data_IF_213269271184
#
_entry.id   IF_213269271184
#
_cell.length_a   1.000
_cell.length_b   1.000
_cell.length_c   1.000
_cell.angle_alpha   90.00
_cell.angle_beta   90.00
_cell.angle_gamma   90.00
#
_symmetry.space_group_name_H-M   'P 1'
#
loop_
_entity.id
_entity.type
_entity.pdbx_description
1 polymer ?
#
# COMPACT_ATOMS: atom_id res chain seq x y z
N UNK A 1 -56.72 19.08 -38.87
CA UNK A 1 -55.72 19.41 -39.84
C UNK A 1 -54.31 19.96 -39.50
N UNK A 2 -53.63 19.40 -39.51
CA UNK A 2 -51.72 19.66 -39.35
C UNK A 2 -51.34 18.17 -40.02
N UNK A 3 -50.22 18.96 -40.93
CA UNK A 3 -50.01 17.99 -42.20
C UNK A 3 -49.02 17.07 -41.92
N UNK A 4 -48.52 15.87 -42.30
CA UNK A 4 -48.14 14.53 -42.74
C UNK A 4 -46.95 15.09 -43.87
N UNK A 5 -45.83 16.37 -43.44
CA UNK A 5 -44.70 15.76 -44.62
C UNK A 5 -43.87 15.18 -43.89
N UNK A 6 -42.81 14.36 -43.86
CA UNK A 6 -42.41 13.05 -43.62
C UNK A 6 -41.49 14.02 -44.85
N UNK A 7 -40.03 14.38 -43.92
CA UNK A 7 -39.04 14.23 -44.12
C UNK A 7 -38.15 13.08 -43.75
N UNK A 8 -37.76 12.49 -44.82
CA UNK A 8 -36.91 11.23 -43.65
C UNK A 8 -35.17 11.55 -43.18
N UNK A 9 -35.46 11.45 -41.89
CA UNK A 9 -34.86 11.45 -40.67
C UNK A 9 -33.37 10.45 -40.86
N UNK A 10 -32.80 11.49 -41.60
CA UNK A 10 -31.28 10.88 -41.71
C UNK A 10 -30.53 11.17 -40.17
N UNK A 11 -31.12 9.74 -39.60
CA UNK A 11 -30.26 9.38 -38.54
C UNK A 11 -28.86 9.88 -39.11
N UNK A 12 -28.46 10.49 -38.87
CA UNK A 12 -26.37 10.76 -39.04
C UNK A 12 -26.20 9.64 -37.83
N UNK A 13 -25.50 8.69 -38.56
CA UNK A 13 -24.60 7.98 -38.22
C UNK A 13 -23.70 8.91 -37.28
N UNK A 14 -23.28 8.20 -36.55
CA UNK A 14 -22.22 8.90 -35.10
C UNK A 14 -21.08 9.12 -35.77
N UNK A 15 -20.42 10.25 -36.13
CA UNK A 15 -19.36 10.30 -36.78
C UNK A 15 -18.27 9.27 -36.33
N UNK A 16 -17.33 8.69 -37.38
CA UNK A 16 -16.72 7.80 -37.19
C UNK A 16 -15.77 8.57 -35.77
N UNK A 17 -15.60 7.89 -34.99
CA UNK A 17 -14.73 8.12 -34.03
C UNK A 17 -13.27 8.68 -34.13
N UNK A 18 -13.52 9.91 -34.08
CA UNK A 18 -12.07 9.78 -34.46
C UNK A 18 -10.84 10.10 -33.26
N UNK A 19 -10.16 8.65 -32.75
CA UNK A 19 -10.03 8.78 -31.81
C UNK A 19 -9.51 7.26 -31.43
N UNK A 20 -8.23 6.74 -30.56
CA UNK A 20 -8.45 5.80 -30.22
C UNK A 20 -9.70 4.58 -29.46
N UNK A 21 -10.00 3.46 -29.87
CA UNK A 21 -10.92 2.67 -29.24
C UNK A 21 -10.60 2.79 -27.47
N UNK A 22 -11.84 2.90 -26.85
CA UNK A 22 -12.03 2.74 -25.62
C UNK A 22 -11.43 0.97 -25.46
N UNK A 23 -10.40 1.14 -24.06
CA UNK A 23 -10.17 -0.04 -23.30
C UNK A 23 -11.06 -1.02 -23.01
N UNK A 24 -10.83 -2.28 -24.27
CA UNK A 24 -11.48 -3.25 -23.52
C UNK A 24 -11.45 -4.36 -22.54
N UNK A 25 -11.98 -4.85 -21.44
CA UNK A 25 -11.96 -5.05 -19.85
C UNK A 25 -10.95 -6.33 -20.52
N UNK A 26 -11.25 -7.23 -21.49
CA UNK A 26 -10.87 -8.96 -21.84
C UNK A 26 -8.93 -8.28 -22.18
N UNK A 27 -8.95 -7.27 -22.25
CA UNK A 27 -7.30 -7.44 -22.87
C UNK A 27 -6.30 -7.28 -21.93
N UNK A 28 -6.70 -6.37 -20.34
CA UNK A 28 -6.28 -6.10 -19.12
C UNK A 28 -5.54 -7.78 -18.77
N UNK A 29 -4.54 -7.80 -18.31
CA UNK A 29 -3.44 -8.06 -17.68
C UNK A 29 -2.51 -7.86 -16.33
N UNK A 30 -2.33 -8.59 -14.92
CA UNK A 30 -2.00 -8.33 -14.26
C UNK A 30 -0.90 -7.64 -14.34
N UNK A 31 0.23 -8.38 -15.22
CA UNK A 31 1.37 -8.29 -15.08
C UNK A 31 1.65 -8.15 -17.09
N UNK A 32 2.59 -7.21 -18.39
CA UNK A 32 2.42 -7.19 -18.95
C UNK A 32 1.16 -7.12 -20.02
N UNK A 33 0.14 -6.69 -19.75
CA UNK A 33 -0.59 -5.88 -19.98
C UNK A 33 -0.25 -4.55 -21.20
N UNK A 34 -1.35 -4.45 -22.45
CA UNK A 34 -0.98 -3.53 -23.38
C UNK A 34 -1.99 -2.30 -23.45
N UNK A 35 -2.83 -2.65 -22.25
CA UNK A 35 -4.13 -1.74 -22.30
C UNK A 35 -3.49 -0.42 -21.44
N UNK A 36 -4.25 0.93 -22.13
CA UNK A 36 -4.08 1.91 -21.50
C UNK A 36 -4.33 2.06 -19.73
N UNK A 37 -3.17 2.02 -19.17
CA UNK A 37 -3.54 2.05 -17.72
C UNK A 37 -3.75 3.15 -16.88
N UNK A 38 -4.23 4.30 -17.73
CA UNK A 38 -4.14 5.82 -17.23
C UNK A 38 -6.07 5.35 -16.99
N UNK A 39 -6.73 4.13 -17.66
CA UNK A 39 -8.43 4.06 -17.79
C UNK A 39 -8.37 3.10 -16.83
N UNK A 40 -8.95 3.63 -15.44
CA UNK A 40 -9.37 2.61 -14.53
C UNK A 40 -10.54 1.64 -14.38
N UNK A 41 -11.65 2.37 -15.83
CA UNK A 41 -12.88 1.23 -15.73
C UNK A 41 -12.26 1.24 -17.42
N UNK A 42 -13.22 -0.26 -17.97
CA UNK A 42 -13.91 -1.45 -17.30
C UNK A 42 -12.61 -2.07 -15.96
N UNK A 43 -13.65 -2.32 -15.29
CA UNK A 43 -12.68 -3.38 -14.35
C UNK A 43 -12.59 -4.67 -14.73
N UNK A 44 -11.76 -5.11 -14.85
CA UNK A 44 -11.18 -6.94 -14.70
C UNK A 44 -10.84 -7.45 -13.85
N UNK A 45 -10.71 -7.02 -12.81
CA UNK A 45 -10.03 -7.38 -11.74
C UNK A 45 -11.10 -6.42 -10.11
N UNK A 46 -12.60 -6.89 -10.04
CA UNK A 46 -13.15 -6.33 -9.46
C UNK A 46 -13.26 -6.85 -8.04
N UNK A 47 -12.18 -7.63 -7.50
CA UNK A 47 -11.57 -7.93 -5.90
C UNK A 47 -10.96 -6.93 -5.58
N UNK A 48 -10.23 -6.36 -6.61
CA UNK A 48 -8.81 -5.42 -6.05
C UNK A 48 -9.71 -4.18 -5.76
N UNK A 49 -10.64 -4.01 -6.50
CA UNK A 49 -11.38 -2.97 -5.76
C UNK A 49 -12.38 -2.99 -4.50
N UNK A 50 -12.61 -4.11 -4.57
CA UNK A 50 -13.32 -4.50 -3.08
C UNK A 50 -12.40 -4.51 -1.83
N UNK A 51 -11.10 -4.76 -2.57
CA UNK A 51 -10.01 -4.78 -0.87
C UNK A 51 -9.29 -3.28 -0.72
N UNK A 52 -9.73 -2.49 -2.17
CA UNK A 52 -9.27 -0.65 -1.46
C UNK A 52 -9.95 -0.17 -0.65
N UNK A 53 -11.40 -0.78 -1.10
CA UNK A 53 -12.89 -0.27 -0.31
C UNK A 53 -12.64 -0.90 0.98
N UNK A 54 -12.72 -1.91 1.25
CA UNK A 54 -12.21 -2.46 2.46
C UNK A 54 -10.95 -1.70 3.40
N UNK A 55 -9.80 -2.06 2.63
CA UNK A 55 -8.71 -0.93 3.48
C UNK A 55 -8.79 0.40 3.59
N UNK A 56 -9.76 1.04 3.08
CA UNK A 56 -10.58 2.36 3.59
C UNK A 56 -11.24 2.53 4.26
N UNK A 57 -12.09 1.48 4.73
CA UNK A 57 -12.80 1.39 6.14
C UNK A 57 -12.15 1.05 7.06
N UNK A 58 -10.75 0.81 6.95
CA UNK A 58 -10.08 0.20 8.36
C UNK A 58 -9.27 1.51 8.55
N UNK A 59 -9.16 2.68 8.32
CA UNK A 59 -8.41 3.43 8.32
C UNK A 59 -8.35 4.11 9.73
N UNK A 60 -7.13 4.16 10.37
CA UNK A 60 -7.11 4.34 11.95
C UNK A 60 -5.50 5.27 12.07
N UNK A 61 -5.42 6.00 13.05
CA UNK A 61 -4.12 6.47 13.33
C UNK A 61 -3.28 6.33 14.67
N UNK A 62 -1.99 6.52 14.68
CA UNK A 62 -1.67 5.70 15.80
C UNK A 62 -1.86 6.52 17.00
N UNK A 63 -2.30 8.22 16.90
CA UNK A 63 -2.78 9.39 17.94
C UNK A 63 -3.83 8.42 18.58
N UNK A 64 -4.80 7.83 17.72
CA UNK A 64 -5.84 7.42 18.66
C UNK A 64 -6.08 6.50 19.86
N UNK A 65 -4.48 5.66 19.44
CA UNK A 65 -4.12 4.60 20.63
C UNK A 65 -3.49 5.74 22.09
N UNK A 66 -4.70 5.38 22.89
CA UNK A 66 -3.23 5.55 24.42
C UNK A 66 -2.29 4.76 25.17
N UNK A 67 -1.34 5.82 25.02
CA UNK A 67 0.18 4.59 25.55
C UNK A 67 0.12 4.71 27.23
N UNK A 68 -0.68 5.43 28.16
CA UNK A 68 -0.49 5.87 29.26
C UNK A 68 0.11 5.00 29.87
N UNK A 69 -0.53 3.89 29.90
CA UNK A 69 -0.33 2.39 30.86
C UNK A 69 1.05 1.88 30.12
N UNK A 70 1.33 1.97 28.98
CA UNK A 70 2.47 1.45 28.23
C UNK A 70 3.47 2.10 28.86
N UNK A 71 3.51 3.34 28.83
CA UNK A 71 5.09 4.02 29.61
C UNK A 71 5.28 3.80 30.62
N UNK A 72 3.90 3.31 31.65
CA UNK A 72 4.36 2.84 33.26
C UNK A 72 4.85 1.89 33.02
N UNK A 73 4.29 0.89 32.51
CA UNK A 73 4.65 -0.13 32.68
C UNK A 73 6.19 -0.49 31.99
N UNK A 74 6.39 0.03 30.89
CA UNK A 74 7.58 -0.33 30.61
C UNK A 74 8.60 0.54 31.42
N UNK A 75 8.61 1.28 32.24
CA UNK A 75 9.36 1.77 33.06
C UNK A 75 9.48 1.65 34.37
N UNK A 76 8.46 1.23 34.91
CA UNK A 76 8.30 0.48 36.38
C UNK A 76 8.02 -0.92 36.38
N UNK A 77 7.35 -1.85 35.70
CA UNK A 77 6.98 -3.40 35.81
C UNK A 77 7.84 -4.41 34.72
N UNK A 78 8.28 -3.71 33.63
CA UNK A 78 8.70 -5.06 32.65
C UNK A 78 10.66 -4.87 33.16
N UNK A 79 10.95 -6.12 33.31
CA UNK A 79 11.98 -6.52 33.43
C UNK A 79 13.17 -6.64 32.48
N UNK A 80 14.16 -6.25 32.77
CA UNK A 80 15.41 -6.33 31.08
C UNK A 80 15.61 -7.52 30.11
N UNK A 81 15.03 -8.82 30.67
CA UNK A 81 14.78 -9.71 29.48
C UNK A 81 13.48 -9.03 28.55
N UNK A 82 12.12 -8.71 29.40
CA UNK A 82 11.18 -8.58 28.58
C UNK A 82 11.22 -7.19 27.94
N UNK A 83 12.09 -6.09 28.28
CA UNK A 83 12.24 -4.92 27.30
C UNK A 83 13.24 -5.56 26.74
N UNK A 84 13.87 -6.32 26.26
CA UNK A 84 14.87 -6.86 25.14
C UNK A 84 14.37 -7.18 24.21
N UNK A 85 13.31 -8.12 24.61
CA UNK A 85 12.43 -8.27 23.58
C UNK A 85 11.15 -7.66 22.77
N UNK A 86 11.11 -6.60 23.87
CA UNK A 86 10.09 -5.55 23.18
C UNK A 86 10.69 -4.90 22.17
N UNK A 87 11.89 -3.95 22.63
CA UNK A 87 13.15 -3.38 21.98
C UNK A 87 13.29 -3.86 20.48
N UNK A 88 13.46 -5.15 20.55
CA UNK A 88 14.02 -6.07 19.94
C UNK A 88 13.06 -6.13 18.27
N UNK A 89 11.82 -6.64 19.00
CA UNK A 89 11.03 -6.75 17.91
C UNK A 89 10.81 -5.50 16.97
N UNK A 90 10.25 -4.34 18.32
CA UNK A 90 9.97 -2.95 17.45
C UNK A 90 11.60 -2.85 16.81
N UNK A 91 12.56 -2.94 16.81
CA UNK A 91 13.97 -2.43 16.25
C UNK A 91 13.48 -3.39 14.80
N UNK A 92 13.25 -4.51 14.52
CA UNK A 92 12.82 -5.58 13.57
C UNK A 92 11.88 -4.76 12.60
N UNK A 93 11.06 -4.67 13.32
CA UNK A 93 9.33 -4.46 12.98
C UNK A 93 9.69 -2.82 11.69
N UNK A 94 9.96 -1.57 12.73
CA UNK A 94 10.34 -0.60 12.14
C UNK A 94 11.26 -0.80 11.01
N UNK A 95 12.32 -1.43 10.82
CA UNK A 95 13.04 -1.72 9.49
C UNK A 95 12.16 -2.36 8.57
N UNK A 96 11.23 -3.75 8.68
CA UNK A 96 10.92 -4.25 7.82
C UNK A 96 9.50 -3.84 7.49
N UNK A 97 8.75 -2.91 7.88
CA UNK A 97 7.80 -2.57 6.89
C UNK A 97 7.95 -0.70 6.25
N UNK A 98 8.77 0.06 6.49
CA UNK A 98 10.14 0.22 5.56
C UNK A 98 10.24 -0.37 4.16
N UNK A 99 10.92 -1.82 4.43
CA UNK A 99 11.02 -2.62 3.74
C UNK A 99 10.20 -2.86 2.29
N UNK A 100 9.10 -3.17 3.23
CA UNK A 100 8.02 -4.06 2.75
C UNK A 100 7.43 -2.42 2.21
N UNK A 101 6.75 -1.72 2.27
CA UNK A 101 6.74 0.09 1.64
C UNK A 101 7.66 -0.07 0.16
N UNK A 102 8.67 0.11 0.37
CA UNK A 102 9.69 0.18 -1.17
C UNK A 102 9.31 -1.08 -1.66
N UNK A 103 9.28 -2.04 -1.78
CA UNK A 103 9.44 -3.39 -2.42
C UNK A 103 7.85 -2.97 -3.29
N UNK A 104 6.87 -2.56 -2.63
CA UNK A 104 5.62 -2.56 -3.11
C UNK A 104 5.55 -1.75 -4.31
N UNK A 105 6.05 -0.24 -3.39
CA UNK A 105 6.02 1.33 -3.85
C UNK A 105 6.96 1.11 -5.36
N UNK A 106 7.96 0.35 -4.97
CA UNK A 106 8.86 0.84 -6.45
C UNK A 106 8.93 -0.51 -7.32
N UNK A 107 9.22 -1.41 -6.80
CA UNK A 107 9.14 -2.83 -7.74
C UNK A 107 7.76 -3.82 -8.10
N UNK A 108 6.98 -3.69 -7.05
CA UNK A 108 5.61 -4.72 -7.71
C UNK A 108 4.72 -4.19 -8.30
N UNK A 109 4.43 -2.76 -7.80
CA UNK A 109 3.28 -1.69 -8.38
C UNK A 109 3.97 -1.45 -9.85
N UNK A 110 5.42 -1.35 -10.15
CA UNK A 110 5.87 -1.15 -11.39
C UNK A 110 5.47 -2.12 -12.39
N UNK A 111 5.58 -3.36 -12.02
CA UNK A 111 5.10 -4.84 -13.02
C UNK A 111 4.03 -4.77 -13.41
N UNK A 112 3.17 -4.25 -12.20
CA UNK A 112 1.44 -4.51 -12.29
C UNK A 112 1.09 -3.53 -13.66
N UNK A 113 0.27 -3.69 -14.81
CA UNK A 113 -0.54 -3.75 -15.76
C UNK A 113 -1.58 -3.26 -15.75
N UNK A 114 -2.45 -3.59 -14.51
CA UNK A 114 -4.17 -3.16 -14.62
C UNK A 114 -4.49 -1.84 -13.23
N UNK A 115 -4.97 -1.05 -13.61
CA UNK A 115 -4.72 0.16 -12.70
C UNK A 115 -5.33 -0.01 -11.66
N UNK A 116 -6.65 -1.11 -11.70
CA UNK A 116 -7.09 -1.32 -10.47
C UNK A 116 -6.62 -1.84 -9.15
N UNK A 117 -5.77 -3.10 -9.44
CA UNK A 117 -4.63 -3.53 -9.00
C UNK A 117 -3.44 -2.41 -8.28
N UNK A 118 -2.59 -1.38 -9.23
CA UNK A 118 -2.01 -0.46 -8.67
C UNK A 118 -2.68 0.60 -7.85
N UNK A 119 -3.63 0.76 -7.76
CA UNK A 119 -4.70 1.79 -6.41
C UNK A 119 -4.57 0.80 -5.24
N UNK A 120 -5.15 -0.23 -5.43
CA UNK A 120 -5.42 -1.15 -3.98
C UNK A 120 -3.79 -0.86 -3.38
N UNK A 121 -2.54 -0.95 -4.30
CA UNK A 121 -0.92 -1.20 -3.99
C UNK A 121 -1.30 0.37 -3.44
N UNK A 122 -1.59 1.48 -3.70
CA UNK A 122 -1.35 2.29 -3.31
C UNK A 122 -1.79 2.41 -2.23
N UNK A 123 -2.81 2.00 -1.88
CA UNK A 123 -3.43 1.66 -0.46
C UNK A 123 -2.59 0.89 0.49
N UNK A 124 -1.89 -0.33 0.05
CA UNK A 124 -1.69 -1.00 0.68
C UNK A 124 0.49 -0.18 1.74
N UNK A 125 0.72 0.99 0.41
CA UNK A 125 1.96 1.60 0.75
C UNK A 125 1.75 2.69 1.75
N UNK A 126 0.25 2.84 1.70
CA UNK A 126 0.16 3.64 2.43
C UNK A 126 -0.20 3.31 4.10
N UNK A 127 -0.92 2.44 3.89
CA UNK A 127 -1.11 1.25 5.07
C UNK A 127 0.55 1.07 5.51
N UNK A 128 1.64 0.93 4.64
CA UNK A 128 3.34 0.42 5.49
C UNK A 128 3.35 1.94 6.26
N UNK A 129 3.18 3.01 5.72
CA UNK A 129 3.45 4.04 6.09
C UNK A 129 2.97 4.38 7.19
N UNK A 130 1.81 4.13 7.47
CA UNK A 130 0.69 4.00 8.75
C UNK A 130 1.58 2.81 10.07
N UNK A 131 1.89 2.09 9.60
CA UNK A 131 2.46 0.96 10.33
C UNK A 131 3.94 1.84 10.74
N UNK A 132 4.59 2.28 9.91
CA UNK A 132 6.06 2.63 10.10
C UNK A 132 5.58 4.39 11.25
N UNK A 133 4.96 4.87 11.23
CA UNK A 133 4.58 6.03 12.61
C UNK A 133 4.02 5.49 13.58
N UNK A 134 3.15 4.37 13.60
CA UNK A 134 3.22 3.76 15.24
C UNK A 134 4.38 3.40 15.77
N UNK A 135 5.32 2.58 15.02
CA UNK A 135 6.59 2.74 15.53
C UNK A 135 7.38 3.65 16.08
N UNK A 136 7.09 4.84 15.25
CA UNK A 136 7.85 5.91 15.43
C UNK A 136 7.18 6.67 16.81
N UNK A 137 5.46 6.66 16.97
CA UNK A 137 4.79 6.63 18.06
C UNK A 137 5.27 6.03 19.26
N UNK A 138 5.34 5.08 19.33
CA UNK A 138 5.57 4.56 20.59
C UNK A 138 7.13 4.53 20.93
N UNK A 139 8.37 4.38 20.14
CA UNK A 139 9.78 5.23 20.44
C UNK A 139 9.89 6.18 20.90
N UNK A 140 8.62 8.04 20.78
CA UNK A 140 9.01 8.67 21.02
C UNK A 140 8.16 8.90 22.64
N UNK A 141 7.06 8.15 22.37
CA UNK A 141 6.06 7.66 23.43
C UNK A 141 6.74 7.40 24.85
N UNK A 142 7.75 5.99 24.75
CA UNK A 142 8.29 5.18 25.73
C UNK A 142 9.48 5.89 25.44
N UNK A 143 10.03 6.98 24.82
CA UNK A 143 11.25 7.77 25.21
C UNK A 143 12.54 6.71 25.24
N UNK A 144 12.24 5.82 23.77
CA UNK A 144 13.55 4.93 23.82
C UNK A 144 14.67 5.67 22.86
N UNK A 145 15.84 5.08 22.89
CA UNK A 145 16.89 5.60 21.76
C UNK A 145 16.45 5.71 20.70
N UNK A 146 16.20 6.44 19.91
CA UNK A 146 16.01 6.45 18.24
C UNK A 146 16.92 5.62 17.34
N UNK A 147 18.54 6.37 17.70
CA UNK A 147 19.43 5.95 17.01
C UNK A 147 19.66 4.50 17.48
N UNK A 148 19.58 3.79 18.74
CA UNK A 148 19.73 2.50 18.80
C UNK A 148 19.00 1.64 18.15
N UNK A 149 17.14 1.86 18.57
CA UNK A 149 16.56 1.10 17.67
C UNK A 149 16.70 1.35 16.17
N UNK A 150 16.91 2.04 15.55
CA UNK A 150 17.14 1.90 14.09
C UNK A 150 18.41 1.33 13.50
N UNK A 151 19.35 1.30 14.65
CA UNK A 151 20.27 1.07 14.01
C UNK A 151 20.74 -0.89 14.23
N UNK A 152 19.74 -0.61 15.07
CA UNK A 152 19.89 -2.49 15.77
C UNK A 152 19.67 -4.04 14.22
N UNK A 153 19.12 -3.37 13.13
CA UNK A 153 19.22 -4.17 12.36
C UNK A 153 20.48 -4.27 11.50
N UNK A 154 21.55 -3.62 11.75
CA UNK A 154 22.89 -3.21 11.35
C UNK A 154 23.46 -3.95 12.31
N UNK A 155 23.49 -4.29 13.68
CA UNK A 155 24.33 -5.29 14.47
C UNK A 155 23.69 -6.05 14.85
N UNK A 156 22.63 -6.70 14.97
CA UNK A 156 21.97 -7.62 15.54
C UNK A 156 21.96 -8.91 14.61
N UNK A 157 22.88 -9.70 14.71
CA UNK A 157 23.07 -10.54 13.57
C UNK A 157 21.60 -11.10 12.89
N UNK A 158 20.71 -11.92 14.09
CA UNK A 158 19.69 -12.41 13.70
C UNK A 158 18.99 -11.60 12.53
N UNK A 159 18.54 -10.18 13.40
CA UNK A 159 18.01 -9.13 12.39
C UNK A 159 18.42 -8.85 11.23
N UNK A 160 19.97 -9.04 10.92
CA UNK A 160 20.18 -8.37 9.52
C UNK A 160 20.21 -9.55 9.26
N UNK A 161 20.64 -10.94 9.28
CA UNK A 161 20.62 -12.23 8.50
C UNK A 161 18.72 -11.69 7.84
N UNK A 162 18.27 -11.96 8.68
CA UNK A 162 16.29 -11.36 8.43
C UNK A 162 16.13 -10.83 7.06
N UNK A 163 16.75 -9.58 6.74
CA UNK A 163 16.32 -7.87 5.94
C UNK A 163 17.32 -8.15 5.02
N UNK A 164 18.53 -8.88 5.42
CA UNK A 164 19.63 -9.41 4.22
C UNK A 164 18.53 -10.07 3.15
N UNK A 165 18.28 -11.10 3.79
CA UNK A 165 16.98 -12.19 2.86
C UNK A 165 16.08 -11.56 1.97
N UNK A 166 16.00 -10.15 2.49
CA UNK A 166 14.78 -9.70 2.18
C UNK A 166 15.49 -9.28 0.38
N UNK A 167 16.60 -8.08 0.97
CA UNK A 167 16.61 -7.51 0.04
C UNK A 167 17.48 -7.94 -0.74
N UNK A 168 18.07 -9.42 -0.74
CA UNK A 168 18.71 -10.02 -1.81
C UNK A 168 17.63 -10.67 -3.11
N UNK A 169 16.32 -10.52 -2.81
CA UNK A 169 15.16 -10.68 -3.75
C UNK A 169 14.67 -9.09 -4.11
N UNK A 170 14.99 -7.89 -3.69
CA UNK A 170 14.44 -6.69 -4.02
C UNK A 170 15.85 -6.25 -5.42
N UNK A 171 17.13 -6.68 -5.41
CA UNK A 171 17.91 -6.24 -6.31
C UNK A 171 18.30 -7.47 -7.24
N UNK A 172 17.42 -8.58 -7.14
CA UNK A 172 17.61 -9.57 -7.93
C UNK A 172 16.63 -9.60 -9.29
#
# INVERSE_FOLDING_TARGET
MLNWDDEPNTQTRPAAQEGPAPVNVDDKRVINGETDINQLAPFKYPWAWEYFMNANKNHWTPLDVNMAQDVHDYHHRLSAPEKHVYENVLAYLTTSDILAMRNIGLAVMEKMSAPELQIYQARQVYEEAMHTWAYQHCIETLNLDQSEIYNRYRVVPEINGKIQLANRRLDA
#
